data_IF_460010274934
#
_entry.id   IF_460010274934
#
_cell.length_a   1.000
_cell.length_b   1.000
_cell.length_c   1.000
_cell.angle_alpha   90.00
_cell.angle_beta   90.00
_cell.angle_gamma   90.00
#
_symmetry.space_group_name_H-M   'P 1'
#
loop_
_entity.id
_entity.type
_entity.pdbx_description
1 polymer ?
#
# COMPACT_ATOMS: atom_id res chain seq x y z
N UNK A 1 -7.50 -41.47 -46.36
CA UNK A 1 -8.27 -42.62 -46.37
C UNK A 1 -9.55 -42.43 -45.65
N UNK A 2 -10.69 -42.45 -45.41
CA UNK A 2 -11.77 -42.64 -44.90
C UNK A 2 -12.25 -41.25 -44.23
N UNK A 3 -12.77 -40.51 -44.92
CA UNK A 3 -14.28 -40.04 -44.73
C UNK A 3 -14.80 -39.84 -43.14
N UNK A 4 -16.12 -38.95 -43.07
CA UNK A 4 -16.12 -37.53 -43.03
C UNK A 4 -17.24 -36.72 -41.66
N UNK A 5 -17.88 -36.02 -41.88
CA UNK A 5 -18.88 -34.85 -41.32
C UNK A 5 -20.08 -34.96 -40.24
N UNK A 6 -20.00 -34.23 -39.43
CA UNK A 6 -20.84 -33.77 -39.39
C UNK A 6 -21.54 -32.05 -39.00
N UNK A 7 -22.77 -32.08 -39.88
CA UNK A 7 -23.21 -30.78 -39.89
C UNK A 7 -24.49 -30.21 -38.76
N UNK A 8 -24.41 -29.32 -38.92
CA UNK A 8 -25.76 -28.39 -38.51
C UNK A 8 -25.85 -27.20 -37.98
N UNK A 9 -26.63 -26.21 -38.53
CA UNK A 9 -27.49 -25.79 -38.34
C UNK A 9 -27.19 -24.04 -37.03
N UNK A 10 -26.83 -22.67 -37.49
CA UNK A 10 -28.25 -22.25 -37.65
C UNK A 10 -28.33 -21.32 -36.27
N UNK A 11 -28.65 -20.31 -36.06
CA UNK A 11 -29.60 -18.99 -35.68
C UNK A 11 -28.72 -17.63 -35.86
N UNK A 12 -29.34 -16.57 -36.74
CA UNK A 12 -29.81 -15.26 -36.80
C UNK A 12 -30.83 -14.98 -35.66
N UNK A 13 -30.25 -13.91 -35.33
CA UNK A 13 -31.72 -13.10 -34.45
C UNK A 13 -31.14 -11.51 -34.34
N UNK A 14 -31.26 -10.71 -35.14
CA UNK A 14 -31.95 -9.30 -35.01
C UNK A 14 -32.30 -8.82 -33.67
N UNK A 15 -32.22 -7.80 -33.31
CA UNK A 15 -32.28 -6.47 -33.24
C UNK A 15 -32.17 -5.32 -32.55
N UNK A 16 -32.66 -3.88 -32.78
CA UNK A 16 -32.12 -2.60 -32.74
C UNK A 16 -33.01 -2.26 -31.38
N UNK A 17 -32.78 -1.06 -30.45
CA UNK A 17 -33.01 -0.82 -29.89
C UNK A 17 -32.33 0.73 -29.66
N UNK A 18 -32.59 2.17 -30.64
CA UNK A 18 -32.46 3.23 -30.23
C UNK A 18 -33.54 3.61 -29.47
N UNK A 19 -33.36 4.73 -28.27
CA UNK A 19 -34.45 4.90 -27.11
C UNK A 19 -33.62 6.37 -27.48
N UNK A 20 -34.21 6.98 -27.72
CA UNK A 20 -34.42 8.83 -28.15
C UNK A 20 -35.46 8.87 -26.48
N UNK A 21 -34.90 9.36 -25.29
CA UNK A 21 -36.06 9.96 -24.09
C UNK A 21 -35.59 11.73 -24.27
N UNK A 22 -36.63 11.86 -24.51
CA UNK A 22 -37.16 13.18 -24.58
C UNK A 22 -36.54 14.30 -23.37
N UNK A 23 -36.33 15.53 -23.37
CA UNK A 23 -36.19 16.79 -22.59
C UNK A 23 -37.24 17.02 -21.66
N UNK A 24 -37.28 17.05 -20.16
CA UNK A 24 -38.47 17.70 -19.65
C UNK A 24 -37.58 18.64 -18.70
N UNK A 25 -37.67 19.82 -19.22
CA UNK A 25 -38.85 20.76 -17.91
C UNK A 25 -38.43 20.43 -16.56
N UNK A 26 -37.58 22.22 -16.11
CA UNK A 26 -37.44 23.09 -15.19
C UNK A 26 -38.12 22.29 -13.92
N UNK A 27 -37.26 21.97 -12.88
CA UNK A 27 -37.21 21.97 -11.39
C UNK A 27 -35.66 22.38 -10.92
N UNK A 28 -35.52 23.30 -10.91
CA UNK A 28 -33.91 23.60 -10.16
C UNK A 28 -34.70 23.91 -8.57
N UNK A 29 -34.49 22.81 -7.72
CA UNK A 29 -33.91 22.95 -6.36
C UNK A 29 -32.48 22.89 -5.98
N UNK A 30 -31.64 23.74 -5.83
CA UNK A 30 -30.17 23.60 -4.40
C UNK A 30 -30.28 22.57 -4.25
N UNK A 31 -28.74 21.85 -4.91
CA UNK A 31 -28.08 21.19 -4.45
C UNK A 31 -26.93 22.30 -4.24
N UNK A 32 -26.90 22.19 -2.91
CA UNK A 32 -25.59 22.66 -2.38
C UNK A 32 -25.14 21.29 -1.93
N UNK A 33 -23.50 20.89 -2.54
CA UNK A 33 -22.93 19.98 -1.63
C UNK A 33 -21.99 21.51 -1.16
N UNK A 34 -22.31 21.46 -0.08
CA UNK A 34 -22.21 22.22 1.24
C UNK A 34 -21.56 21.40 1.85
N UNK A 35 -19.88 21.16 2.32
CA UNK A 35 -19.55 20.07 3.03
C UNK A 35 -19.70 18.56 3.24
N UNK A 36 -19.12 18.16 2.16
CA UNK A 36 -18.61 16.37 2.52
C UNK A 36 -16.95 16.63 1.48
N UNK A 37 -16.46 17.33 0.80
CA UNK A 37 -15.50 17.04 0.49
C UNK A 37 -14.44 18.04 1.20
N UNK A 38 -14.42 18.05 2.36
CA UNK A 38 -13.76 18.54 3.71
C UNK A 38 -13.80 17.92 4.74
N UNK A 39 -13.45 17.17 4.53
CA UNK A 39 -12.85 15.71 5.22
C UNK A 39 -11.56 15.43 4.45
N UNK A 40 -10.28 16.45 4.51
CA UNK A 40 -9.44 15.14 4.96
C UNK A 40 -8.22 14.96 3.55
N UNK A 41 -8.37 15.85 3.43
CA UNK A 41 -7.13 16.34 2.73
C UNK A 41 -6.10 16.01 3.38
N UNK A 42 -6.05 15.29 4.85
CA UNK A 42 -4.94 15.04 5.53
C UNK A 42 -4.34 14.47 5.38
N UNK A 43 -2.89 15.38 4.99
CA UNK A 43 -1.82 15.07 5.16
C UNK A 43 -0.70 13.76 4.24
N UNK A 44 -1.04 13.88 2.88
CA UNK A 44 -0.20 13.88 2.17
C UNK A 44 1.15 14.36 2.01
N UNK A 45 1.60 14.52 3.66
CA UNK A 45 2.87 15.66 3.66
C UNK A 45 3.11 15.49 5.10
N UNK A 46 3.02 14.17 5.73
CA UNK A 46 4.02 13.74 6.58
C UNK A 46 4.66 12.22 6.61
N UNK A 47 5.61 12.11 5.05
CA UNK A 47 6.21 10.41 5.23
C UNK A 47 7.19 10.72 6.51
N UNK A 48 6.41 10.92 7.23
CA UNK A 48 7.23 10.34 8.25
C UNK A 48 6.65 9.78 9.49
N UNK A 49 6.25 8.34 9.33
CA UNK A 49 5.66 8.07 10.29
C UNK A 49 6.29 8.09 11.72
N UNK A 50 7.54 8.16 11.76
CA UNK A 50 8.73 8.06 12.89
C UNK A 50 8.16 8.97 14.02
N UNK A 51 7.26 10.27 13.46
CA UNK A 51 7.25 11.35 14.16
C UNK A 51 5.92 11.14 14.79
N UNK A 52 5.15 10.32 14.54
CA UNK A 52 3.64 9.91 15.05
C UNK A 52 3.65 9.09 15.44
N UNK A 53 4.67 8.10 15.53
CA UNK A 53 5.08 6.62 16.38
C UNK A 53 5.68 6.29 17.25
N UNK A 54 5.55 5.85 18.13
CA UNK A 54 6.75 5.10 19.29
C UNK A 54 7.10 3.64 19.58
N UNK A 55 7.98 3.21 20.11
CA UNK A 55 8.00 1.68 20.12
C UNK A 55 8.42 0.97 18.85
N UNK A 56 9.11 1.80 17.72
CA UNK A 56 9.32 1.51 16.57
C UNK A 56 10.32 -0.47 16.83
N UNK A 57 9.51 -1.45 16.68
CA UNK A 57 10.77 -2.17 16.45
C UNK A 57 10.67 -3.66 15.30
N UNK A 58 11.33 -3.63 14.61
CA UNK A 58 11.22 -5.32 13.14
C UNK A 58 11.19 -5.95 14.11
N UNK A 59 10.75 -7.28 13.61
CA UNK A 59 10.15 -8.62 14.33
C UNK A 59 10.51 -9.49 12.95
N UNK A 60 11.23 -10.74 13.37
CA UNK A 60 11.54 -11.60 12.15
C UNK A 60 10.85 -11.42 10.61
N UNK A 61 9.93 -12.11 10.58
CA UNK A 61 9.39 -12.07 9.29
C UNK A 61 8.82 -11.27 8.72
N UNK A 62 9.86 -10.00 8.23
CA UNK A 62 9.54 -8.87 7.52
C UNK A 62 8.36 -8.01 8.17
N UNK A 63 8.35 -8.30 9.77
CA UNK A 63 6.89 -7.20 10.29
C UNK A 63 7.77 -5.95 11.06
N UNK A 64 7.17 -5.14 10.43
CA UNK A 64 6.94 -3.53 11.95
C UNK A 64 6.51 -3.71 12.59
N UNK A 65 6.26 -3.21 13.68
CA UNK A 65 5.44 -2.98 15.02
C UNK A 65 5.33 -1.18 15.46
N UNK A 66 4.21 -0.94 16.11
CA UNK A 66 5.00 0.32 16.41
C UNK A 66 3.83 1.12 17.56
N UNK A 67 3.30 1.62 18.08
CA UNK A 67 2.20 2.64 18.59
C UNK A 67 2.16 4.10 18.16
N UNK A 68 0.79 4.04 17.30
CA UNK A 68 1.16 5.27 16.81
C UNK A 68 -0.42 6.08 17.35
N UNK A 69 0.08 7.37 17.02
CA UNK A 69 -1.33 8.88 17.32
C UNK A 69 -2.51 8.70 16.59
N UNK A 70 -3.42 8.08 16.75
CA UNK A 70 -4.47 8.11 16.20
C UNK A 70 -5.15 9.10 15.40
N UNK A 71 -5.15 10.15 15.35
CA UNK A 71 -4.70 11.39 14.20
C UNK A 71 -3.64 11.90 13.48
N UNK A 72 -2.18 10.56 13.90
CA UNK A 72 -1.39 11.87 13.13
C UNK A 72 -0.57 12.75 13.76
N UNK A 73 -0.92 13.18 14.90
CA UNK A 73 -0.13 14.08 15.41
C UNK A 73 0.99 13.85 16.02
N UNK A 74 2.07 14.57 16.39
CA UNK A 74 3.77 14.14 16.79
C UNK A 74 3.15 13.76 17.98
N UNK A 75 4.46 12.44 18.51
CA UNK A 75 4.23 11.82 19.72
C UNK A 75 4.52 13.16 20.54
N UNK A 76 5.46 13.86 20.34
CA UNK A 76 5.96 14.68 21.41
C UNK A 76 4.76 16.13 21.69
N UNK A 77 3.54 15.86 20.67
CA UNK A 77 2.78 16.66 21.26
C UNK A 77 1.97 16.76 22.43
N UNK A 78 1.62 17.76 23.00
CA UNK A 78 0.80 17.43 24.33
C UNK A 78 -0.80 17.36 24.61
N UNK A 79 -0.92 17.46 22.97
CA UNK A 79 -2.53 17.40 22.57
C UNK A 79 -2.61 16.64 21.40
N UNK A 80 -1.74 15.24 21.44
CA UNK A 80 -1.79 14.03 20.52
C UNK A 80 -2.68 13.47 20.43
N UNK A 81 -3.84 12.91 19.63
CA UNK A 81 -4.23 11.34 19.71
C UNK A 81 -3.86 10.64 20.40
N UNK A 82 -4.43 9.62 21.13
CA UNK A 82 -4.05 7.98 21.78
C UNK A 82 -3.13 7.52 20.46
N UNK A 83 -2.16 6.66 21.10
CA UNK A 83 -1.05 5.95 20.84
C UNK A 83 -2.12 4.40 20.65
N UNK A 84 -2.18 3.67 19.85
CA UNK A 84 -2.80 2.55 18.91
C UNK A 84 -2.11 1.50 18.70
N UNK A 85 -1.80 0.70 19.20
CA UNK A 85 -0.81 -0.63 18.71
C UNK A 85 -0.50 -0.99 17.44
N UNK A 86 0.07 -0.81 16.26
CA UNK A 86 -0.36 -1.25 15.09
C UNK A 86 1.06 -2.13 14.88
N UNK A 87 0.57 -2.53 13.26
CA UNK A 87 1.73 -3.38 12.47
C UNK A 87 1.28 -3.27 11.52
N UNK A 88 2.29 -3.23 10.50
CA UNK A 88 2.93 -3.69 8.80
C UNK A 88 3.84 -4.68 8.98
N UNK A 89 3.30 -5.42 7.82
CA UNK A 89 4.11 -6.66 7.17
C UNK A 89 4.21 -6.14 6.01
N UNK A 90 5.38 -5.74 6.12
CA UNK A 90 6.70 -4.96 5.26
C UNK A 90 6.79 -6.11 3.76
N UNK A 91 6.66 -7.41 4.02
CA UNK A 91 6.51 -8.43 2.17
C UNK A 91 5.23 -7.43 1.54
N UNK A 92 4.19 -6.48 2.07
CA UNK A 92 3.50 -5.78 1.60
C UNK A 92 4.38 -4.52 0.54
N UNK A 93 4.81 -3.79 1.16
CA UNK A 93 5.57 -2.91 0.66
C UNK A 93 6.79 -2.99 0.30
N UNK A 94 7.30 -3.59 0.43
CA UNK A 94 8.72 -4.32 -0.19
C UNK A 94 9.25 -5.10 -1.05
N UNK A 95 9.82 -5.57 -1.74
CA UNK A 95 10.53 -6.85 -2.29
C UNK A 95 12.17 -6.52 -3.05
N UNK A 96 12.43 -7.62 -2.89
CA UNK A 96 13.98 -7.92 -3.22
C UNK A 96 14.00 -7.98 -4.86
N UNK A 97 14.82 -6.49 -5.61
CA UNK A 97 15.29 -6.27 -6.40
C UNK A 97 16.35 -7.48 -6.96
N UNK A 98 16.12 -8.46 -7.70
CA UNK A 98 17.66 -9.20 -8.14
C UNK A 98 18.20 -9.09 -9.21
N UNK A 99 18.16 -7.63 -10.23
CA UNK A 99 19.00 -7.20 -10.67
C UNK A 99 19.45 -6.16 -9.88
N UNK A 100 19.22 -5.28 -9.17
CA UNK A 100 19.89 -5.20 -8.04
C UNK A 100 20.49 -4.85 -7.27
N UNK A 101 20.42 -6.24 -6.76
CA UNK A 101 20.94 -6.95 -5.77
C UNK A 101 20.07 -6.37 -3.98
N UNK A 102 18.92 -5.57 -4.21
CA UNK A 102 18.67 -4.99 -2.98
C UNK A 102 17.29 -5.29 -2.55
N UNK A 103 17.05 -5.22 -1.69
CA UNK A 103 15.27 -4.06 -0.93
C UNK A 103 14.74 -3.48 -1.81
N UNK A 104 13.75 -3.32 -2.35
CA UNK A 104 13.48 -1.81 -2.77
C UNK A 104 11.95 -1.74 -2.46
N UNK A 105 11.24 -0.26 -2.88
CA UNK A 105 9.95 -0.25 -2.95
C UNK A 105 9.32 -1.04 -3.82
N UNK A 106 7.86 -1.22 -3.56
CA UNK A 106 7.04 -1.84 -4.40
C UNK A 106 6.18 -0.49 -5.17
N UNK A 107 5.98 -0.55 -6.12
CA UNK A 107 5.35 0.18 -7.18
C UNK A 107 3.99 0.47 -6.32
N UNK A 108 2.76 -0.59 -6.07
CA UNK A 108 2.26 -1.11 -5.23
C UNK A 108 2.21 -1.64 -4.10
N UNK A 109 1.64 -1.41 -2.96
CA UNK A 109 1.56 -2.38 -1.88
C UNK A 109 0.91 -3.35 -2.78
N UNK A 110 1.04 -4.79 -1.51
CA UNK A 110 0.37 -6.11 -2.49
C UNK A 110 -0.14 -6.21 -1.19
N UNK A 111 -1.59 -6.65 -0.95
CA UNK A 111 -2.48 -7.91 -0.44
C UNK A 111 -1.65 -8.51 0.52
N UNK A 112 -1.75 -8.78 1.74
CA UNK A 112 -1.01 -9.41 2.97
C UNK A 112 -1.21 -10.90 2.21
N UNK A 113 -1.82 -12.05 2.09
CA UNK A 113 -1.48 -12.62 1.35
C UNK A 113 -0.97 -12.83 0.11
N UNK A 114 -0.79 -11.77 -0.52
CA UNK A 114 0.46 -12.19 -1.30
C UNK A 114 1.71 -11.21 -0.79
N UNK A 115 1.93 -11.01 0.11
CA UNK A 115 3.46 -10.68 1.11
C UNK A 115 4.08 -11.65 1.10
N UNK A 116 5.74 -11.53 0.34
CA UNK A 116 6.55 -11.84 0.54
C UNK A 116 7.25 -11.81 1.87
N UNK A 117 7.97 -12.81 2.40
CA UNK A 117 8.86 -12.29 3.30
C UNK A 117 10.17 -11.42 2.90
N UNK A 118 10.92 -11.03 3.48
CA UNK A 118 12.29 -10.64 3.10
C UNK A 118 13.15 -10.53 2.30
N UNK A 119 12.91 -11.87 1.90
CA UNK A 119 13.70 -12.93 1.32
C UNK A 119 14.16 -12.85 0.35
N UNK A 120 15.60 -12.45 -0.15
CA UNK A 120 16.88 -13.24 0.52
C UNK A 120 17.73 -12.81 1.48
N UNK A 121 17.07 -11.67 2.07
CA UNK A 121 17.35 -10.79 3.29
C UNK A 121 17.37 -11.41 4.42
N UNK A 122 17.84 -10.93 5.73
CA UNK A 122 18.16 -11.75 6.87
C UNK A 122 18.38 -10.70 8.08
N UNK A 123 18.44 -11.10 9.06
CA UNK A 123 19.39 -10.05 10.19
C UNK A 123 19.08 -8.71 9.84
N UNK A 124 17.81 -8.42 9.55
CA UNK A 124 17.27 -7.05 9.34
C UNK A 124 16.95 -6.36 10.63
N UNK A 125 17.40 -5.24 11.02
CA UNK A 125 17.83 -4.45 11.94
C UNK A 125 16.99 -2.87 11.61
N UNK A 126 16.19 -2.47 12.68
CA UNK A 126 15.64 -0.84 12.14
C UNK A 126 16.15 0.13 13.59
N UNK A 127 16.41 1.33 13.09
CA UNK A 127 16.69 2.65 13.84
C UNK A 127 15.58 3.26 13.84
N UNK A 128 15.07 3.35 15.21
CA UNK A 128 13.96 4.10 15.42
C UNK A 128 14.18 5.24 15.22
N UNK A 129 15.27 6.08 15.27
CA UNK A 129 14.71 7.28 15.32
C UNK A 129 15.15 7.78 13.91
N UNK A 130 15.67 6.82 12.93
CA UNK A 130 15.79 7.58 12.13
C UNK A 130 15.24 6.90 10.54
N UNK A 131 14.60 5.90 11.49
CA UNK A 131 13.63 4.65 10.35
C UNK A 131 14.42 3.91 9.36
N UNK A 132 15.69 3.68 9.85
CA UNK A 132 16.16 3.11 8.67
C UNK A 132 16.44 1.51 8.80
N UNK A 133 15.78 0.89 7.73
CA UNK A 133 15.88 -0.86 7.54
C UNK A 133 17.29 -0.99 7.01
N UNK A 134 17.66 -1.79 7.92
CA UNK A 134 19.28 -2.40 7.38
C UNK A 134 19.38 -4.14 7.52
N UNK A 135 19.38 -4.61 6.74
CA UNK A 135 19.44 -6.00 6.08
C UNK A 135 20.08 -6.40 5.74
N UNK A 136 20.68 -7.77 6.18
CA UNK A 136 21.63 -8.79 5.24
C UNK A 136 20.97 -9.61 4.00
N UNK A 137 21.58 -9.54 2.58
CA UNK A 137 20.48 -9.78 2.14
C UNK A 137 22.06 -11.20 1.04
N UNK A 138 21.20 -12.28 0.78
CA UNK A 138 22.25 -12.88 0.64
C UNK A 138 22.01 -12.78 -1.51
N UNK A 139 23.52 -12.57 -2.58
CA UNK A 139 23.06 -13.24 -3.86
C UNK A 139 22.38 -14.31 -4.12
N UNK A 140 21.93 -13.36 -5.83
CA UNK A 140 21.27 -15.35 -6.33
C UNK A 140 22.17 -16.60 -5.97
N UNK A 141 23.40 -16.22 -6.08
CA UNK A 141 24.44 -17.46 -6.54
C UNK A 141 24.94 -18.20 -4.62
N UNK A 142 23.67 -17.38 -3.64
CA UNK A 142 24.17 -17.87 -2.01
C UNK A 142 25.49 -17.92 -1.38
N UNK A 143 26.44 -17.08 -2.29
CA UNK A 143 27.98 -17.59 -1.68
C UNK A 143 27.92 -15.92 -0.34
N UNK A 144 27.55 -14.95 -0.78
CA UNK A 144 27.93 -13.75 -0.09
C UNK A 144 26.55 -13.20 0.12
N UNK A 145 26.82 -12.64 1.70
CA UNK A 145 25.69 -10.89 1.63
C UNK A 145 26.28 -10.42 2.01
N UNK A 146 25.11 -9.24 1.29
CA UNK A 146 25.59 -7.56 1.62
C UNK A 146 24.27 -7.14 2.27
N UNK A 147 25.21 -6.09 2.13
CA UNK A 147 24.12 -5.45 3.45
C UNK A 147 23.09 -4.15 2.16
N UNK A 148 22.01 -4.42 2.42
CA UNK A 148 20.73 -3.29 2.09
C UNK A 148 20.25 -2.33 3.20
N UNK A 149 19.77 -1.34 2.52
CA UNK A 149 18.88 -0.41 3.47
C UNK A 149 17.75 0.42 2.85
N UNK A 150 16.90 0.78 3.67
CA UNK A 150 15.66 1.63 3.27
C UNK A 150 15.50 2.49 4.30
N UNK A 151 14.90 3.88 4.35
CA UNK A 151 14.07 4.56 5.35
C UNK A 151 12.90 4.28 4.97
N UNK A 152 12.18 3.60 5.95
CA UNK A 152 11.32 3.28 6.28
C UNK A 152 10.26 4.34 6.01
N UNK A 153 10.20 6.00 6.97
CA UNK A 153 9.44 6.67 6.52
C UNK A 153 9.28 7.44 5.44
N UNK A 154 10.00 6.76 4.20
CA UNK A 154 9.84 7.77 2.84
C UNK A 154 8.58 6.86 2.38
N UNK A 155 7.70 5.68 2.43
CA UNK A 155 6.93 5.27 1.95
C UNK A 155 5.95 4.05 3.19
N UNK A 156 6.42 4.33 4.29
CA UNK A 156 5.35 3.94 5.45
C UNK A 156 4.80 5.10 6.19
N UNK A 157 3.60 4.99 6.53
CA UNK A 157 2.61 6.36 6.80
C UNK A 157 1.63 5.53 8.13
N UNK A 158 1.26 6.33 8.87
CA UNK A 158 0.71 6.28 10.25
C UNK A 158 -0.84 7.30 9.37
N UNK A 159 -1.69 6.44 9.65
CA UNK A 159 -2.91 6.76 9.38
C UNK A 159 -4.28 6.68 10.21
N UNK A 160 -4.79 7.00 10.84
CA UNK A 160 -5.37 6.79 11.59
C UNK A 160 -5.21 6.04 13.16
N UNK A 161 -3.77 5.72 13.46
CA UNK A 161 -3.46 5.09 14.54
C UNK A 161 -2.58 3.78 13.67
N UNK A 162 -2.75 3.55 12.15
CA UNK A 162 -2.61 2.40 11.44
C UNK A 162 -1.31 3.09 10.54
N UNK A 163 -0.56 1.89 10.65
CA UNK A 163 0.72 1.84 9.77
C UNK A 163 0.53 1.62 8.39
N UNK A 164 0.65 2.24 7.04
CA UNK A 164 0.28 2.04 5.61
C UNK A 164 1.27 2.13 4.77
N UNK A 165 1.37 0.89 4.14
CA UNK A 165 2.42 1.77 2.42
C UNK A 165 1.83 2.42 1.75
N UNK A 166 2.59 3.61 1.37
CA UNK A 166 2.13 4.38 0.48
C UNK A 166 2.86 3.48 -1.04
N UNK A 167 2.25 3.93 -1.74
CA UNK A 167 2.89 3.66 -3.12
C UNK A 167 3.91 4.38 -3.75
N UNK A 168 4.72 4.36 -4.72
CA UNK A 168 5.76 5.63 -5.13
C UNK A 168 5.43 6.53 -5.39
N UNK A 169 4.00 6.89 -5.93
CA UNK A 169 3.91 8.15 -5.98
C UNK A 169 2.98 8.91 -4.74
N UNK A 170 3.45 8.05 -3.61
CA UNK A 170 2.72 8.62 -2.21
C UNK A 170 1.00 8.91 -2.00
N UNK A 171 0.72 8.35 -2.81
CA UNK A 171 -0.92 7.75 -2.38
C UNK A 171 -0.99 6.45 -1.27
N UNK A 172 -2.06 6.41 -0.86
CA UNK A 172 -2.19 5.33 0.23
C UNK A 172 -2.78 4.16 -0.73
N UNK A 173 -2.22 3.09 -0.71
CA UNK A 173 -3.06 1.77 -1.32
C UNK A 173 -3.88 1.27 -1.19
N UNK A 174 -4.91 0.71 -1.37
CA UNK A 174 -6.03 0.60 -0.59
C UNK A 174 -6.53 -0.65 -1.06
N UNK A 175 -5.19 -1.24 -0.78
CA UNK A 175 -5.09 -3.05 -1.03
C UNK A 175 -5.02 -3.84 0.13
N UNK A 176 -6.28 -3.25 1.40
CA UNK A 176 -5.94 -4.23 2.60
C UNK A 176 -6.98 -5.46 2.63
#
# INVERSE_FOLDING_TARGET
MASPSRTRTSSLLRTVAVAAFAASACAAPSLTPALADLEVRVSVAKTNFGASCTNIAYFGYCRIEADCTSDGSDVTDKNKGSLQHTFLDMGQCIGYDAPSKALKWRSKSVAHWQSTYCAPCSHCTIDPKTTKLTCQCQYADATNNHATYLTLSDHVSNTAGVLSCLNVAGDRDNND
#
